data_IF_953665288807
#
_entry.id   IF_953665288807
#
_cell.length_a   1.000
_cell.length_b   1.000
_cell.length_c   1.000
_cell.angle_alpha   90.00
_cell.angle_beta   90.00
_cell.angle_gamma   90.00
#
_symmetry.space_group_name_H-M   'P 1'
#
loop_
_entity.id
_entity.type
_entity.pdbx_description
1 polymer ?
#
# COMPACT_ATOMS: atom_id res chain seq x y z
N UNK A 1 38.55 -39.70 12.64
CA UNK A 1 38.75 -39.12 11.19
C UNK A 1 37.03 -38.10 11.60
N UNK A 2 37.76 -36.17 11.36
CA UNK A 2 36.72 -35.76 11.57
C UNK A 2 35.84 -35.02 10.60
N UNK A 3 34.71 -35.60 10.09
CA UNK A 3 33.64 -35.43 9.50
C UNK A 3 32.67 -35.09 9.70
N UNK A 4 32.88 -34.25 10.62
CA UNK A 4 31.80 -33.09 11.06
C UNK A 4 31.11 -31.86 9.78
N UNK A 5 30.10 -32.44 9.51
CA UNK A 5 29.42 -31.35 9.05
C UNK A 5 29.32 -30.06 8.38
N UNK A 6 29.06 -29.42 7.29
CA UNK A 6 28.02 -28.38 7.38
C UNK A 6 26.17 -28.82 7.05
N UNK A 7 25.49 -28.44 7.77
CA UNK A 7 24.75 -27.69 8.14
C UNK A 7 23.92 -27.06 6.96
N UNK A 8 23.14 -27.11 6.03
CA UNK A 8 22.99 -26.04 5.03
C UNK A 8 21.37 -25.81 5.55
N UNK A 9 21.52 -25.10 6.87
CA UNK A 9 20.76 -23.96 7.15
C UNK A 9 20.70 -22.38 6.19
N UNK A 10 20.52 -23.12 5.32
CA UNK A 10 20.72 -21.71 4.47
C UNK A 10 19.03 -20.96 4.34
N UNK A 11 18.84 -19.84 5.49
CA UNK A 11 18.22 -18.45 5.57
C UNK A 11 16.54 -19.26 5.17
N UNK A 12 15.82 -19.48 5.82
CA UNK A 12 13.85 -18.91 5.90
C UNK A 12 13.45 -17.94 5.17
N UNK A 13 13.87 -17.86 3.21
CA UNK A 13 13.16 -16.37 2.73
C UNK A 13 11.53 -16.19 3.04
N UNK A 14 11.48 -16.75 4.49
CA UNK A 14 10.29 -16.09 4.47
C UNK A 14 9.86 -14.53 5.44
N UNK A 15 10.93 -13.95 5.59
CA UNK A 15 10.95 -12.38 6.73
C UNK A 15 10.86 -11.22 4.85
N UNK A 16 10.46 -11.36 4.23
CA UNK A 16 10.35 -10.31 3.30
C UNK A 16 8.35 -9.49 3.26
N UNK A 17 7.75 -10.06 4.31
CA UNK A 17 6.57 -9.27 4.21
C UNK A 17 6.39 -7.90 4.86
N UNK A 18 7.21 -7.27 5.18
CA UNK A 18 6.75 -5.89 5.94
C UNK A 18 7.82 -5.66 5.34
N UNK A 19 7.78 -5.07 3.67
CA UNK A 19 8.84 -4.72 3.04
C UNK A 19 7.98 -3.41 2.14
N UNK A 20 7.11 -3.02 2.79
CA UNK A 20 6.08 -1.94 1.94
C UNK A 20 5.55 -0.90 2.89
N UNK A 21 5.79 0.05 2.25
CA UNK A 21 5.02 1.63 3.17
C UNK A 21 3.89 1.89 2.16
N UNK A 22 2.62 2.24 3.06
CA UNK A 22 2.07 3.10 2.24
C UNK A 22 1.20 3.96 2.38
N UNK A 23 1.63 5.26 1.81
CA UNK A 23 1.46 6.60 2.29
C UNK A 23 -0.05 7.05 1.42
N UNK A 24 -1.21 7.47 1.84
CA UNK A 24 -2.36 8.06 1.09
C UNK A 24 -2.77 9.46 2.17
N UNK A 25 -3.46 10.33 1.47
CA UNK A 25 -3.70 11.52 1.78
C UNK A 25 -5.02 11.67 1.24
N UNK A 26 -5.88 11.60 1.69
CA UNK A 26 -7.48 11.93 1.37
C UNK A 26 -7.96 12.94 2.14
N UNK A 27 -8.23 13.77 0.75
CA UNK A 27 -9.33 14.72 1.00
C UNK A 27 -11.03 14.81 0.17
N UNK A 28 -11.76 15.37 1.37
CA UNK A 28 -13.07 15.15 0.97
C UNK A 28 -13.54 16.09 1.30
N UNK A 29 -14.21 16.71 0.32
CA UNK A 29 -15.34 17.81 0.13
C UNK A 29 -16.94 17.07 -0.47
N UNK A 30 -17.74 18.14 0.74
CA UNK A 30 -19.18 18.23 0.25
C UNK A 30 -19.38 19.14 -0.70
N UNK A 31 -19.62 18.71 -2.04
CA UNK A 31 -20.26 19.63 -2.91
C UNK A 31 -21.75 20.17 -2.75
N UNK A 32 -22.76 19.63 -1.95
CA UNK A 32 -23.65 20.20 -1.24
C UNK A 32 -24.39 19.09 -0.73
N UNK A 33 -25.43 19.41 -0.44
CA UNK A 33 -26.16 18.50 0.76
C UNK A 33 -26.04 17.19 0.27
N UNK A 34 -26.51 16.70 -0.89
CA UNK A 34 -26.70 15.10 -1.39
C UNK A 34 -25.22 14.87 -2.02
N UNK A 35 -24.56 15.38 -2.76
CA UNK A 35 -23.63 15.12 -2.95
C UNK A 35 -21.51 15.03 -2.31
N UNK A 36 -20.95 14.48 -2.39
CA UNK A 36 -19.47 14.56 -1.75
C UNK A 36 -18.46 13.96 -2.55
N UNK A 37 -17.26 14.84 -2.86
CA UNK A 37 -16.36 13.76 -3.46
C UNK A 37 -15.28 14.02 -2.45
N UNK A 38 -14.64 12.40 -3.54
CA UNK A 38 -13.41 12.47 -2.49
C UNK A 38 -12.31 12.06 -3.23
N UNK A 39 -11.19 12.56 -3.08
CA UNK A 39 -9.75 12.43 -3.63
C UNK A 39 -8.71 11.71 -3.10
N UNK A 40 -8.08 10.62 -2.96
CA UNK A 40 -7.15 9.97 -2.37
C UNK A 40 -5.84 9.43 -3.19
N UNK A 41 -5.23 10.43 -3.31
CA UNK A 41 -3.56 10.12 -3.66
C UNK A 41 -3.17 9.20 -2.76
N UNK A 42 -2.37 8.24 -3.28
CA UNK A 42 -1.37 6.86 -2.51
C UNK A 42 -0.47 6.79 -3.29
N UNK A 43 0.43 6.37 -2.50
CA UNK A 43 1.71 5.94 -2.69
C UNK A 43 2.21 4.98 -1.95
N UNK A 44 2.46 3.72 -2.26
CA UNK A 44 3.23 2.74 -1.93
C UNK A 44 4.60 2.26 -2.44
N UNK A 45 5.69 2.31 -1.60
CA UNK A 45 6.88 2.45 -1.21
C UNK A 45 8.01 1.72 -0.60
N UNK A 46 8.12 0.03 -1.24
CA UNK A 46 9.08 -0.90 -1.08
C UNK A 46 9.93 -0.51 -0.05
N UNK A 47 10.32 -0.48 1.10
CA UNK A 47 11.11 -0.22 2.05
C UNK A 47 12.67 -1.79 2.02
N UNK A 48 12.17 -2.91 1.34
CA UNK A 48 12.99 -4.08 1.09
C UNK A 48 13.40 -4.27 -0.09
N UNK A 49 14.47 -4.25 -0.41
CA UNK A 49 14.71 -4.38 -1.90
C UNK A 49 15.16 -5.64 -2.24
N UNK A 50 14.27 -6.75 -2.96
CA UNK A 50 15.03 -7.73 -3.13
C UNK A 50 15.64 -8.24 -4.11
N UNK A 51 16.78 -8.49 -4.42
CA UNK A 51 17.78 -9.52 -5.09
C UNK A 51 18.34 -8.81 -6.23
N UNK A 52 19.52 -8.52 -6.71
CA UNK A 52 20.71 -8.07 -7.25
C UNK A 52 19.88 -6.95 -8.33
N UNK A 53 19.06 -6.26 -8.68
CA UNK A 53 18.34 -5.43 -9.39
C UNK A 53 17.96 -4.36 -8.05
N UNK A 54 18.02 -3.68 -7.79
CA UNK A 54 17.51 -2.46 -6.78
C UNK A 54 16.25 -1.95 -7.71
N UNK A 55 15.31 -2.59 -8.13
CA UNK A 55 14.21 -2.59 -8.88
C UNK A 55 13.19 -1.62 -7.52
N UNK A 56 12.77 -0.54 -7.34
CA UNK A 56 11.62 0.09 -7.02
C UNK A 56 10.46 0.29 -7.30
N UNK A 57 9.75 -1.49 -7.09
CA UNK A 57 8.78 -1.22 -7.71
C UNK A 57 8.02 -0.40 -6.88
N UNK A 58 7.87 1.00 -7.07
CA UNK A 58 7.09 1.94 -6.35
C UNK A 58 5.32 2.33 -7.01
N UNK A 59 4.23 1.82 -6.36
CA UNK A 59 3.35 1.99 -7.02
C UNK A 59 2.25 3.31 -6.73
N UNK A 60 2.50 4.45 -7.36
CA UNK A 60 1.53 5.34 -6.81
C UNK A 60 0.06 5.43 -7.67
N UNK A 61 -0.91 6.25 -7.19
CA UNK A 61 -2.17 6.33 -8.23
C UNK A 61 -3.08 7.50 -7.07
N UNK A 62 -4.29 7.44 -7.48
CA UNK A 62 -5.12 8.46 -7.01
C UNK A 62 -6.68 7.76 -7.35
N UNK A 63 -7.01 7.56 -6.15
CA UNK A 63 -8.67 7.54 -6.00
C UNK A 63 -9.66 8.32 -6.06
N UNK A 64 -10.58 8.46 -7.05
CA UNK A 64 -11.31 9.34 -7.10
C UNK A 64 -12.58 8.85 -6.55
N UNK A 65 -13.45 9.70 -6.05
CA UNK A 65 -14.84 8.69 -5.36
C UNK A 65 -15.59 9.64 -5.70
N UNK A 66 -17.10 9.35 -6.33
CA UNK A 66 -18.48 10.38 -5.93
C UNK A 66 -19.24 9.65 -5.06
N UNK A 67 -19.51 10.49 -3.79
CA UNK A 67 -20.53 9.47 -2.82
C UNK A 67 -21.86 10.72 -3.26
N UNK A 68 -22.89 10.06 -3.43
CA UNK A 68 -24.31 10.29 -3.28
C UNK A 68 -25.28 9.78 -2.41
N UNK A 69 -25.51 10.83 -1.63
CA UNK A 69 -26.39 10.26 -0.41
C UNK A 69 -27.79 10.38 -0.69
N UNK A 70 -28.51 9.38 -0.79
CA UNK A 70 -29.71 8.24 -1.20
C UNK A 70 -30.77 8.88 0.17
N UNK A 71 -30.74 10.18 0.48
CA UNK A 71 -31.49 10.67 1.96
C UNK A 71 -32.49 11.93 1.31
N UNK A 72 -33.70 11.94 1.68
CA UNK A 72 -34.38 13.33 1.41
C UNK A 72 -33.64 14.26 2.10
N UNK A 73 -33.93 15.46 1.15
CA UNK A 73 -33.28 16.79 1.59
C UNK A 73 -33.78 16.92 3.46
N UNK A 74 -33.29 17.30 4.21
CA UNK A 74 -33.56 17.67 5.35
C UNK A 74 -34.39 18.70 5.04
N UNK A 75 -35.56 18.61 5.58
CA UNK A 75 -37.12 19.11 5.02
C UNK A 75 -36.72 21.20 5.94
#
# INVERSE_FOLDING_TARGET
>A
DPYLRPEWRGKRTGEHYLSVVNLSVGYERNLGRRFSWQAEPFLKLPLGGVGFGKVRLGSSGVFVSLKYKIGKPDQ
#
